data_IF_046389135115
#
_entry.id   IF_046389135115
#
_cell.length_a   1.000
_cell.length_b   1.000
_cell.length_c   1.000
_cell.angle_alpha   90.00
_cell.angle_beta   90.00
_cell.angle_gamma   90.00
#
_symmetry.space_group_name_H-M   'P 1'
#
loop_
_entity.id
_entity.type
_entity.pdbx_description
1 polymer ?
#
# COMPACT_ATOMS: atom_id res chain seq x y z
N UNK A 1 14.44 35.77 4.07
CA UNK A 1 15.13 36.50 2.89
C UNK A 1 15.37 35.02 2.23
N UNK A 2 14.88 35.68 0.85
CA UNK A 2 15.53 35.05 -0.62
C UNK A 2 16.17 35.54 -1.16
N UNK A 3 17.99 34.43 -1.88
CA UNK A 3 17.95 35.56 -2.66
C UNK A 3 18.53 34.56 -3.96
N UNK A 4 18.23 35.31 -5.05
CA UNK A 4 18.01 34.80 -6.51
C UNK A 4 19.22 34.92 -6.97
N UNK A 5 19.76 34.13 -7.75
CA UNK A 5 21.35 33.91 -8.52
C UNK A 5 21.06 33.71 -10.03
N UNK A 6 20.20 33.95 -10.50
CA UNK A 6 19.99 33.22 -12.10
C UNK A 6 20.36 34.48 -12.73
N UNK A 7 20.83 34.06 -13.70
CA UNK A 7 21.45 35.41 -15.14
C UNK A 7 19.71 36.14 -15.96
N UNK A 8 19.56 35.80 -15.44
CA UNK A 8 17.94 36.18 -16.29
C UNK A 8 17.39 36.88 -15.09
N UNK A 9 16.09 38.45 -15.57
CA UNK A 9 16.07 39.22 -14.94
C UNK A 9 14.55 38.49 -13.95
N UNK A 10 14.63 38.10 -12.76
CA UNK A 10 13.07 37.59 -12.35
C UNK A 10 11.98 38.25 -12.37
N UNK A 11 11.20 37.82 -12.76
CA UNK A 11 10.08 38.24 -13.19
C UNK A 11 8.66 37.80 -12.60
N UNK A 12 8.86 36.98 -11.44
CA UNK A 12 7.50 36.31 -11.24
C UNK A 12 7.22 37.20 -9.58
N UNK A 13 6.08 36.92 -9.17
CA UNK A 13 5.48 37.69 -7.91
C UNK A 13 6.56 37.34 -6.87
N UNK A 14 6.52 37.81 -5.75
CA UNK A 14 7.11 37.92 -4.72
C UNK A 14 6.26 37.63 -3.60
N UNK A 15 5.20 38.07 -3.59
CA UNK A 15 4.44 37.87 -2.75
C UNK A 15 3.42 36.44 -2.68
N UNK A 16 3.15 35.49 -1.71
CA UNK A 16 2.86 34.23 -1.74
C UNK A 16 1.21 34.41 -2.61
N UNK A 17 0.31 35.16 -1.67
CA UNK A 17 -0.68 35.44 -2.51
C UNK A 17 -0.83 35.44 -4.06
N UNK A 18 0.08 36.50 -4.77
CA UNK A 18 0.22 36.91 -5.95
C UNK A 18 0.44 35.70 -6.56
N UNK A 19 0.54 34.75 -6.17
CA UNK A 19 1.18 33.23 -7.43
C UNK A 19 -0.02 32.59 -7.49
N UNK A 20 -1.41 33.17 -6.77
CA UNK A 20 -2.11 31.94 -6.86
C UNK A 20 -3.20 33.01 -7.34
N UNK A 21 -4.09 31.99 -8.65
CA UNK A 21 -5.03 32.91 -9.83
C UNK A 21 -6.28 33.67 -8.84
N UNK A 22 -6.77 33.24 -7.67
CA UNK A 22 -7.16 34.18 -6.67
C UNK A 22 -6.48 34.04 -5.24
N UNK A 23 -5.93 35.11 -5.13
CA UNK A 23 -5.17 35.63 -4.20
C UNK A 23 -6.11 35.60 -3.32
N UNK A 24 -7.32 36.30 -3.18
CA UNK A 24 -7.99 36.77 -1.83
C UNK A 24 -8.43 35.20 -1.32
N UNK A 25 -8.63 34.57 -2.32
CA UNK A 25 -9.41 32.97 -1.69
C UNK A 25 -8.17 32.60 -0.64
N UNK A 26 -6.96 32.54 -1.60
CA UNK A 26 -5.98 31.27 -0.62
C UNK A 26 -5.40 32.65 0.15
N UNK A 27 -5.50 33.87 0.54
CA UNK A 27 -4.88 34.65 2.04
C UNK A 27 -6.35 34.50 2.74
N UNK A 28 -7.48 33.74 2.37
CA UNK A 28 -8.46 34.11 3.47
C UNK A 28 -8.67 32.24 4.12
N UNK A 29 -7.82 31.66 2.97
CA UNK A 29 -7.73 30.00 3.31
C UNK A 29 -6.87 29.95 4.53
N UNK A 30 -5.84 30.65 4.11
CA UNK A 30 -4.24 30.53 5.17
C UNK A 30 -4.19 31.18 6.14
N UNK A 31 -5.06 32.64 6.27
CA UNK A 31 -5.25 33.46 7.80
C UNK A 31 -6.02 32.85 8.47
N UNK A 32 -6.94 32.88 8.46
CA UNK A 32 -8.73 32.35 9.22
C UNK A 32 -8.33 31.01 9.84
N UNK A 33 -9.09 30.85 10.61
CA UNK A 33 -9.38 29.37 10.38
C UNK A 33 -9.37 28.41 9.61
N UNK A 34 -8.89 27.52 9.55
CA UNK A 34 -9.01 26.30 8.67
C UNK A 34 -10.47 25.48 8.64
N UNK A 35 -11.35 25.01 7.86
CA UNK A 35 -12.56 24.49 7.65
C UNK A 35 -12.20 23.17 8.05
N UNK A 36 -12.35 22.39 9.03
CA UNK A 36 -12.03 21.07 9.09
C UNK A 36 -13.57 20.27 9.23
N UNK A 37 -13.64 19.65 8.23
CA UNK A 37 -14.79 18.66 7.60
C UNK A 37 -14.61 17.31 8.91
N UNK A 38 -15.28 17.30 9.41
CA UNK A 38 -15.61 16.10 10.62
C UNK A 38 -16.92 15.00 9.77
N UNK A 39 -15.94 13.92 8.75
CA UNK A 39 -16.87 13.19 8.07
C UNK A 39 -18.08 12.47 9.01
N UNK A 40 -17.60 12.54 10.38
CA UNK A 40 -18.23 11.95 11.12
C UNK A 40 -19.70 12.46 11.72
N UNK A 41 -19.21 13.96 11.54
CA UNK A 41 -20.58 14.76 11.89
C UNK A 41 -21.84 14.99 10.99
N UNK A 42 -21.58 14.40 9.22
CA UNK A 42 -22.58 14.36 8.32
C UNK A 42 -23.22 13.31 8.52
N UNK A 43 -24.28 13.17 8.21
CA UNK A 43 -25.28 12.28 7.94
C UNK A 43 -25.33 11.41 6.77
N UNK A 44 -25.42 10.21 6.63
CA UNK A 44 -25.13 9.26 5.33
C UNK A 44 -26.11 9.62 3.99
N UNK A 45 -26.90 10.15 4.37
CA UNK A 45 -28.22 10.54 3.43
C UNK A 45 -27.22 12.40 2.57
N UNK A 46 -26.83 12.90 3.41
CA UNK A 46 -26.16 14.16 3.02
C UNK A 46 -24.66 13.49 1.94
N UNK A 47 -24.18 12.45 1.86
CA UNK A 47 -23.02 11.91 0.92
C UNK A 47 -23.73 11.39 -0.08
N UNK A 48 -24.97 10.73 -0.11
CA UNK A 48 -25.63 10.59 -0.77
C UNK A 48 -26.22 11.52 -1.97
N UNK A 49 -26.19 12.36 -1.99
CA UNK A 49 -26.72 13.94 -2.56
C UNK A 49 -25.63 14.62 -3.50
N UNK A 50 -24.36 14.31 -3.04
CA UNK A 50 -23.19 14.88 -3.65
C UNK A 50 -22.26 13.34 -4.63
N UNK A 51 -22.82 13.40 -5.84
CA UNK A 51 -22.02 11.92 -6.65
C UNK A 51 -21.00 12.09 -6.35
N UNK A 52 -20.09 12.87 -6.51
CA UNK A 52 -18.41 12.68 -6.57
C UNK A 52 -18.04 12.78 -5.02
N UNK A 53 -17.73 13.90 -4.42
CA UNK A 53 -17.04 14.42 -2.99
C UNK A 53 -17.77 13.17 -1.97
N UNK A 54 -19.09 13.24 -2.21
CA UNK A 54 -20.10 12.14 -1.05
C UNK A 54 -19.97 11.13 -1.06
N UNK A 55 -19.26 10.39 -2.02
CA UNK A 55 -19.05 8.44 -1.90
C UNK A 55 -17.71 8.97 -1.00
N UNK A 56 -16.57 9.22 -1.50
CA UNK A 56 -15.77 9.70 -1.05
C UNK A 56 -15.64 9.79 0.42
N UNK A 57 -16.07 10.81 0.89
CA UNK A 57 -16.59 11.29 2.52
C UNK A 57 -17.53 10.15 3.10
N UNK A 58 -18.21 9.67 2.42
CA UNK A 58 -18.38 7.91 2.72
C UNK A 58 -17.81 7.23 3.26
N UNK A 59 -16.89 6.75 2.55
CA UNK A 59 -15.84 5.61 2.65
C UNK A 59 -15.19 5.80 3.64
N UNK A 60 -14.31 7.54 3.70
CA UNK A 60 -13.81 8.06 4.45
C UNK A 60 -14.44 8.04 5.90
N UNK A 61 -15.48 8.13 5.98
CA UNK A 61 -16.14 7.89 7.50
C UNK A 61 -16.78 6.39 7.96
N UNK A 62 -16.60 5.70 7.02
CA UNK A 62 -16.57 3.97 7.37
C UNK A 62 -15.13 3.33 7.15
N UNK A 63 -14.33 3.68 6.58
CA UNK A 63 -12.98 3.07 5.94
C UNK A 63 -12.48 1.97 7.19
N UNK A 64 -12.69 2.11 8.98
CA UNK A 64 -12.39 1.55 9.70
C UNK A 64 -13.89 0.40 10.45
N UNK A 65 -14.21 0.35 10.00
CA UNK A 65 -16.06 -0.57 9.78
C UNK A 65 -15.02 -1.89 9.38
N UNK A 66 -15.24 -3.10 10.08
CA UNK A 66 -15.24 -4.32 9.52
C UNK A 66 -15.75 -4.51 8.27
N UNK A 67 -17.30 -4.42 8.28
CA UNK A 67 -17.91 -4.83 7.33
C UNK A 67 -18.32 -3.64 6.33
N UNK A 68 -17.39 -3.37 5.40
CA UNK A 68 -16.97 -2.46 4.18
C UNK A 68 -18.23 -2.37 2.88
N UNK A 69 -18.26 -3.91 3.04
CA UNK A 69 -18.98 -4.88 1.54
C UNK A 69 -20.25 -4.56 1.55
N UNK A 70 -21.17 -3.75 3.34
CA UNK A 70 -22.42 -3.45 3.44
C UNK A 70 -22.61 -1.72 3.13
N UNK A 71 -21.69 -1.24 2.90
CA UNK A 71 -21.10 0.24 2.80
C UNK A 71 -21.54 0.17 1.42
N UNK A 72 -20.91 -0.37 0.38
CA UNK A 72 -20.42 -0.57 -0.95
C UNK A 72 -21.91 -0.93 -1.53
N UNK A 73 -22.82 -1.77 -0.43
CA UNK A 73 -24.05 -2.37 -1.28
C UNK A 73 -25.11 -1.08 -0.82
N UNK A 74 -25.03 -0.03 -0.14
CA UNK A 74 -25.71 1.35 0.07
C UNK A 74 -25.56 2.25 -0.63
N UNK A 75 -24.17 2.68 -1.29
CA UNK A 75 -24.26 3.26 -2.63
C UNK A 75 -24.39 2.92 -3.94
N UNK A 76 -24.28 1.59 -4.20
CA UNK A 76 -24.75 0.92 -4.95
C UNK A 76 -25.50 1.08 -6.19
N UNK A 77 -26.62 1.82 -5.65
CA UNK A 77 -27.31 2.28 -6.74
C UNK A 77 -26.92 3.60 -7.80
N UNK A 78 -25.76 4.30 -7.01
CA UNK A 78 -25.88 5.82 -7.32
C UNK A 78 -24.75 5.31 -8.02
N UNK A 79 -23.68 4.89 -7.99
CA UNK A 79 -22.49 3.90 -8.72
C UNK A 79 -22.58 4.20 -10.58
N UNK A 80 -23.97 3.94 -10.98
CA UNK A 80 -23.95 4.11 -12.44
C UNK A 80 -23.73 5.54 -12.54
N UNK A 81 -24.55 6.67 -11.88
CA UNK A 81 -24.53 7.96 -12.29
C UNK A 81 -23.36 8.69 -11.81
N UNK A 82 -22.04 7.80 -11.09
CA UNK A 82 -20.97 8.65 -10.72
C UNK A 82 -20.06 8.40 -12.16
N UNK A 83 -20.89 6.73 -12.79
CA UNK A 83 -19.55 7.07 -14.05
C UNK A 83 -19.87 7.46 -15.07
N UNK A 84 -20.94 8.21 -15.01
CA UNK A 84 -21.37 8.91 -16.34
C UNK A 84 -20.81 10.55 -15.91
N UNK A 85 -20.05 10.72 -15.26
CA UNK A 85 -19.42 11.87 -15.35
C UNK A 85 -18.03 11.68 -15.73
N UNK A 86 -17.27 12.80 -15.96
CA UNK A 86 -16.02 12.16 -16.97
C UNK A 86 -15.02 12.01 -16.19
N UNK A 87 -14.78 12.30 -14.74
CA UNK A 87 -13.59 11.29 -13.99
C UNK A 87 -14.22 10.31 -13.29
N UNK A 88 -15.27 9.80 -13.46
CA UNK A 88 -16.22 8.89 -13.09
C UNK A 88 -15.52 7.42 -12.28
N UNK A 89 -15.20 7.06 -13.87
CA UNK A 89 -14.26 5.82 -13.59
C UNK A 89 -12.99 5.61 -12.69
N UNK A 90 -11.66 7.37 -13.36
CA UNK A 90 -11.05 6.89 -11.91
C UNK A 90 -11.61 7.41 -10.64
N UNK A 91 -12.39 7.74 -10.50
CA UNK A 91 -12.80 7.83 -9.26
C UNK A 91 -13.68 6.75 -8.73
N UNK A 92 -13.88 5.66 -9.50
CA UNK A 92 -14.80 4.68 -8.72
C UNK A 92 -13.42 3.41 -8.61
N UNK A 93 -12.39 3.98 -9.46
CA UNK A 93 -11.44 3.24 -9.37
C UNK A 93 -10.93 3.77 -8.28
N UNK A 94 -10.41 4.86 -8.11
CA UNK A 94 -9.69 5.32 -6.62
C UNK A 94 -10.30 5.19 -4.98
N UNK A 95 -11.30 4.85 -5.16
CA UNK A 95 -12.09 4.63 -4.31
C UNK A 95 -12.27 2.42 -3.91
N UNK A 96 -12.12 2.11 -5.20
CA UNK A 96 -12.08 0.53 -4.71
C UNK A 96 -10.51 0.56 -4.41
N UNK A 97 -9.57 1.14 -5.07
CA UNK A 97 -7.77 0.94 -3.71
C UNK A 97 -7.90 1.52 -2.55
N UNK A 98 -8.90 2.19 -2.32
CA UNK A 98 -8.86 2.54 -0.87
C UNK A 98 -9.27 1.79 -0.14
N UNK A 99 -10.53 0.97 -0.64
CA UNK A 99 -10.90 0.35 0.07
C UNK A 99 -10.85 -1.23 0.36
N UNK A 100 -9.97 -1.72 -0.76
CA UNK A 100 -10.43 -2.87 -0.91
C UNK A 100 -8.74 -3.25 -0.14
N UNK A 101 -8.19 -2.63 0.08
CA UNK A 101 -6.83 -3.20 1.57
C UNK A 101 -8.08 -3.47 2.99
N UNK A 102 -9.08 -3.18 3.11
CA UNK A 102 -9.82 -3.11 4.39
C UNK A 102 -10.60 -4.19 4.24
N UNK A 103 -10.91 -4.76 2.62
CA UNK A 103 -12.29 -5.45 2.72
C UNK A 103 -11.30 -7.01 2.64
N UNK A 104 -12.13 -7.89 3.06
CA UNK A 104 -12.05 -9.47 3.47
C UNK A 104 -11.57 -10.20 2.58
N UNK A 105 -10.92 -10.61 2.31
CA UNK A 105 -11.07 -12.21 0.73
C UNK A 105 -12.36 -12.32 0.53
N UNK A 106 -12.80 -12.67 1.30
CA UNK A 106 -14.44 -13.65 0.90
C UNK A 106 -15.38 -12.96 0.11
N UNK A 107 -15.20 -11.22 0.62
CA UNK A 107 -16.18 -10.03 0.48
C UNK A 107 -15.68 -9.28 -1.22
N UNK A 108 -14.35 -9.80 -0.83
CA UNK A 108 -13.83 -9.04 -2.60
C UNK A 108 -14.78 -9.83 -3.56
N UNK A 109 -14.69 -10.93 -3.86
CA UNK A 109 -15.98 -11.37 -4.75
C UNK A 109 -17.15 -10.86 -4.68
N UNK A 110 -17.90 -10.87 -3.86
CA UNK A 110 -19.29 -10.26 -3.40
C UNK A 110 -19.28 -8.97 -4.01
N UNK A 111 -18.20 -7.84 -3.88
CA UNK A 111 -18.15 -6.82 -4.24
C UNK A 111 -18.20 -6.87 -5.95
N UNK A 112 -16.65 -7.68 -6.45
CA UNK A 112 -17.21 -7.53 -7.69
C UNK A 112 -18.25 -8.06 -8.43
N UNK A 113 -18.82 -9.40 -7.80
CA UNK A 113 -20.33 -9.11 -8.38
C UNK A 113 -21.37 -8.24 -8.18
N UNK A 114 -21.59 -7.17 -7.23
CA UNK A 114 -22.11 -6.01 -6.88
C UNK A 114 -22.04 -4.84 -7.98
N UNK A 115 -20.67 -4.66 -8.19
CA UNK A 115 -20.37 -3.82 -9.66
C UNK A 115 -20.61 -4.40 -10.91
N UNK A 116 -20.48 -5.36 -11.24
CA UNK A 116 -20.47 -6.61 -12.34
C UNK A 116 -22.06 -6.00 -12.86
N UNK A 117 -23.03 -6.06 -11.61
CA UNK A 117 -24.66 -5.89 -11.93
C UNK A 117 -25.17 -4.60 -12.51
N UNK A 118 -24.26 -3.83 -11.03
CA UNK A 118 -24.72 -2.22 -11.23
C UNK A 118 -24.27 -1.48 -12.42
N UNK A 119 -22.75 -1.73 -12.52
CA UNK A 119 -22.25 -1.33 -13.86
C UNK A 119 -22.47 -1.76 -15.26
N UNK A 120 -22.51 -0.63 -16.25
CA UNK A 120 -22.12 -0.55 -17.71
C UNK A 120 -21.35 -2.19 -17.87
N UNK A 121 -21.19 -3.15 -18.66
CA UNK A 121 -20.39 -4.05 -18.93
C UNK A 121 -18.73 -3.57 -19.60
N UNK A 122 -18.91 -2.63 -20.15
CA UNK A 122 -17.68 -1.95 -20.46
C UNK A 122 -17.18 -1.49 -19.60
N UNK A 123 -17.73 -0.85 -18.80
CA UNK A 123 -16.92 0.03 -17.19
C UNK A 123 -16.23 -1.27 -16.30
N UNK A 124 -17.21 -2.14 -15.68
CA UNK A 124 -16.89 -3.53 -15.48
C UNK A 124 -15.98 -4.40 -15.70
N UNK A 125 -16.13 -4.23 -17.56
CA UNK A 125 -14.69 -5.31 -17.56
C UNK A 125 -13.52 -4.31 -17.56
N UNK A 126 -13.08 -3.18 -17.83
CA UNK A 126 -12.50 -2.30 -17.82
C UNK A 126 -11.98 -2.48 -16.01
N UNK A 127 -13.25 -1.88 -15.51
CA UNK A 127 -12.30 -1.95 -13.55
C UNK A 127 -12.30 -3.09 -13.49
N UNK A 128 -12.48 -4.43 -13.81
CA UNK A 128 -12.27 -5.76 -13.07
C UNK A 128 -11.02 -5.77 -13.56
N UNK A 129 -10.32 -5.68 -14.90
CA UNK A 129 -9.11 -5.71 -15.57
C UNK A 129 -7.91 -5.11 -14.38
N UNK A 130 -7.83 -3.67 -14.50
CA UNK A 130 -7.00 -3.11 -13.70
C UNK A 130 -6.43 -3.73 -12.37
N UNK A 131 -8.34 -4.15 -11.81
CA UNK A 131 -7.92 -4.70 -10.40
C UNK A 131 -7.52 -6.27 -10.03
N UNK A 132 -7.44 -7.10 -11.16
CA UNK A 132 -6.94 -7.84 -11.41
C UNK A 132 -5.08 -8.15 -11.58
N UNK A 133 -4.78 -6.45 -12.53
CA UNK A 133 -3.73 -6.15 -12.55
C UNK A 133 -2.93 -5.80 -11.33
N UNK A 134 -3.57 -5.56 -10.47
CA UNK A 134 -3.33 -4.54 -9.15
C UNK A 134 -3.10 -5.56 -7.65
N UNK A 135 -3.96 -6.53 -8.09
CA UNK A 135 -3.67 -8.13 -7.47
C UNK A 135 -2.70 -9.31 -7.68
N UNK A 136 -2.43 -8.59 -8.89
CA UNK A 136 -1.32 -9.58 -9.56
C UNK A 136 0.25 -9.17 -9.11
N UNK A 137 0.05 -7.45 -9.04
CA UNK A 137 1.01 -6.66 -8.43
C UNK A 137 1.32 -6.79 -7.08
N UNK A 138 0.49 -6.12 -6.29
CA UNK A 138 0.25 -6.97 -4.88
C UNK A 138 0.60 -8.37 -4.44
N UNK A 139 0.16 -9.43 -5.10
CA UNK A 139 0.81 -11.22 -4.81
C UNK A 139 2.43 -11.30 -5.22
N UNK A 140 2.74 -10.25 -6.17
CA UNK A 140 4.21 -10.33 -6.65
C UNK A 140 5.27 -9.67 -5.63
N UNK A 141 4.48 -8.45 -4.87
CA UNK A 141 5.29 -7.55 -4.10
C UNK A 141 5.22 -8.91 -3.02
N UNK A 142 4.36 -9.01 -2.44
CA UNK A 142 4.47 -10.03 -1.63
C UNK A 142 5.26 -11.76 -0.90
N UNK A 143 5.41 -12.01 -2.58
CA UNK A 143 5.88 -12.68 -2.51
C UNK A 143 7.27 -13.12 -2.54
N UNK A 144 7.72 -11.66 -3.34
CA UNK A 144 9.20 -11.26 -3.53
C UNK A 144 9.35 -10.85 -1.71
N UNK A 145 8.88 -10.09 -1.18
CA UNK A 145 9.40 -9.94 0.27
C UNK A 145 9.17 -10.89 1.36
N UNK A 146 8.62 -12.02 1.12
CA UNK A 146 8.40 -13.35 1.94
C UNK A 146 9.58 -14.39 1.53
N UNK A 147 10.02 -14.04 -0.02
CA UNK A 147 10.77 -15.19 -0.46
C UNK A 147 12.48 -14.35 -0.09
N UNK A 148 12.36 -13.07 -0.21
CA UNK A 148 13.71 -12.67 0.44
C UNK A 148 13.71 -12.74 2.09
N UNK A 149 12.71 -13.13 2.58
CA UNK A 149 12.94 -13.15 4.09
C UNK A 149 13.38 -14.79 4.25
N UNK A 150 12.83 -15.46 3.87
CA UNK A 150 12.97 -16.79 3.87
C UNK A 150 14.33 -17.27 3.06
N UNK A 151 14.77 -16.73 2.04
CA UNK A 151 15.78 -16.32 1.42
C UNK A 151 16.60 -16.26 2.57
N UNK A 152 16.69 -15.04 3.18
CA UNK A 152 17.91 -14.41 3.93
C UNK A 152 18.34 -15.77 5.56
N UNK A 153 16.97 -15.93 5.90
CA UNK A 153 17.02 -16.46 7.43
C UNK A 153 17.74 -18.05 7.00
N UNK A 154 17.32 -18.38 5.93
CA UNK A 154 18.26 -19.97 5.39
C UNK A 154 19.55 -19.66 5.00
N UNK A 155 19.64 -18.36 4.38
CA UNK A 155 21.42 -18.23 4.03
C UNK A 155 22.56 -17.92 4.97
N UNK A 156 22.04 -17.34 6.20
CA UNK A 156 22.56 -17.06 7.26
C UNK A 156 22.67 -18.52 8.13
N UNK A 157 21.42 -19.22 8.14
CA UNK A 157 21.70 -20.87 8.66
C UNK A 157 23.10 -21.56 7.82
N UNK A 158 22.87 -21.56 6.48
CA UNK A 158 23.59 -22.19 5.96
C UNK A 158 24.87 -21.84 6.25
N UNK A 159 25.36 -20.41 6.14
CA UNK A 159 26.29 -19.78 5.85
C UNK A 159 27.13 -20.38 7.45
N UNK A 160 26.05 -20.44 8.57
CA UNK A 160 26.62 -20.22 10.05
C UNK A 160 27.28 -21.95 10.20
N UNK A 161 26.33 -22.93 9.03
CA UNK A 161 26.97 -24.55 9.09
C UNK A 161 28.18 -24.38 8.64
N UNK A 162 28.49 -24.08 7.91
CA UNK A 162 29.65 -24.09 6.34
C UNK A 162 30.67 -23.63 7.21
N UNK A 163 30.44 -22.38 7.84
CA UNK A 163 31.72 -21.69 8.50
C UNK A 163 32.20 -22.93 9.74
N UNK A 164 31.18 -23.28 10.48
CA UNK A 164 31.46 -24.39 11.38
C UNK A 164 32.29 -25.73 10.69
N UNK A 165 32.16 -26.10 9.55
CA UNK A 165 32.96 -27.12 9.33
C UNK A 165 34.20 -26.23 8.48
N UNK A 166 34.29 -25.04 7.98
CA UNK A 166 35.16 -24.67 7.46
C UNK A 166 36.61 -24.68 8.85
N UNK A 167 36.13 -24.39 10.23
CA UNK A 167 36.86 -23.78 11.27
C UNK A 167 36.94 -25.60 11.65
N UNK A 168 36.03 -26.31 11.85
CA UNK A 168 36.61 -27.48 12.31
C UNK A 168 37.41 -28.28 11.24
N UNK A 169 37.79 -28.16 9.97
CA UNK A 169 38.91 -28.66 9.25
C UNK A 169 40.11 -27.74 9.07
N UNK A 170 40.01 -26.39 9.57
CA UNK A 170 40.85 -25.94 9.70
C UNK A 170 41.76 -26.42 11.02
N UNK A 171 41.06 -26.35 12.19
CA UNK A 171 41.77 -26.77 13.60
C UNK A 171 41.96 -28.85 13.66
N UNK A 172 41.16 -29.46 12.65
CA UNK A 172 42.06 -30.37 12.23
C UNK A 172 43.20 -30.86 11.52
N UNK A 173 43.49 -29.73 10.96
CA UNK A 173 44.82 -29.81 10.62
C UNK A 173 46.01 -29.32 10.72
N UNK A 174 45.64 -28.24 12.11
CA UNK A 174 46.53 -28.33 12.97
C UNK A 174 46.73 -29.10 14.45
N UNK A 175 46.14 -30.48 14.01
CA UNK A 175 46.45 -31.04 15.01
C UNK A 175 45.52 -31.08 16.26
N UNK A 176 44.58 -30.65 16.51
CA UNK A 176 43.60 -30.32 17.43
C UNK A 176 42.94 -31.43 18.01
N UNK A 177 42.48 -31.99 18.84
CA UNK A 177 41.78 -33.08 18.71
C UNK A 177 40.25 -32.46 18.89
N UNK A 178 39.77 -33.91 18.12
CA UNK A 178 38.31 -33.96 18.03
C UNK A 178 37.56 -33.81 18.75
N UNK A 179 37.50 -33.88 20.33
CA UNK A 179 36.53 -33.23 21.17
C UNK A 179 37.26 -31.63 21.52
N UNK A 180 37.69 -31.22 21.33
CA UNK A 180 38.03 -29.69 21.36
C UNK A 180 37.33 -29.16 20.33
N UNK A 181 37.15 -29.62 19.25
CA UNK A 181 36.61 -29.12 17.90
C UNK A 181 35.49 -29.10 18.01
N UNK A 182 34.74 -30.40 18.54
CA UNK A 182 33.70 -30.84 19.02
C UNK A 182 32.76 -29.16 19.85
N UNK A 183 33.40 -29.26 20.91
CA UNK A 183 33.14 -28.21 21.73
C UNK A 183 33.32 -26.90 21.30
N UNK A 184 34.21 -26.29 20.05
CA UNK A 184 33.98 -24.81 19.84
C UNK A 184 33.15 -24.35 18.70
N UNK A 185 32.58 -25.74 17.52
CA UNK A 185 32.42 -25.40 16.65
C UNK A 185 30.76 -26.00 17.03
N UNK A 186 31.10 -26.87 17.92
CA UNK A 186 29.73 -27.37 17.90
C UNK A 186 28.66 -28.71 17.53
N UNK A 187 29.86 -29.10 16.22
CA UNK A 187 29.69 -30.05 15.94
C UNK A 187 29.95 -31.53 16.33
N UNK A 188 28.84 -33.13 15.96
CA UNK A 188 29.12 -34.17 16.57
C UNK A 188 30.29 -34.38 16.46
N UNK A 189 30.95 -35.22 17.07
CA UNK A 189 32.43 -35.94 17.30
C UNK A 189 32.71 -36.89 16.12
N UNK A 190 31.62 -37.60 15.98
CA UNK A 190 31.45 -38.75 15.10
C UNK A 190 31.55 -38.22 13.19
N UNK A 191 30.74 -36.84 12.87
CA UNK A 191 30.95 -35.71 12.34
C UNK A 191 32.08 -35.53 11.76
N UNK A 192 32.95 -34.54 12.65
CA UNK A 192 33.97 -33.88 12.85
C UNK A 192 35.06 -35.20 12.28
N UNK A 193 35.03 -36.35 12.61
CA UNK A 193 35.84 -37.48 12.03
C UNK A 193 35.94 -38.19 10.93
N UNK A 194 34.60 -37.84 10.43
CA UNK A 194 34.07 -37.97 9.12
C UNK A 194 35.23 -37.09 8.04
N UNK A 195 35.22 -35.79 8.53
CA UNK A 195 36.37 -34.60 7.95
C UNK A 195 38.09 -35.23 7.63
N UNK A 196 38.32 -36.15 8.49
CA UNK A 196 39.77 -36.36 7.93
C UNK A 196 40.05 -37.08 7.00
#
# INVERSE_FOLDING_TARGET
MIFYNGQEKYNVARNLWDLFANNKLARELWINDYQLVNVHEIPDEEFKQRIWSGILEFFLKHIHERELLKRWQEISDILPELTKITIGYDYLEMILYYTLTKIEQADKIKLENLLSTKLNPEIGTRLMRSLAQHWQQEGKEIGILEGLQVGEAKGIQIGKAEERVEIAKKLLSQGCNVSLISSVTGLDEAFISSLE
#
